data_IF_322850671521
#
_entry.id   IF_322850671521
#
_cell.length_a   1.000
_cell.length_b   1.000
_cell.length_c   1.000
_cell.angle_alpha   90.00
_cell.angle_beta   90.00
_cell.angle_gamma   90.00
#
_symmetry.space_group_name_H-M   'P 1'
#
loop_
_entity.id
_entity.type
_entity.pdbx_description
1 polymer ?
#
# COMPACT_ATOMS: atom_id res chain seq x y z
N UNK A 1 -37.45 9.25 -32.89
CA UNK A 1 -37.43 9.28 -31.76
C UNK A 1 -36.27 8.16 -31.53
N UNK A 2 -35.02 8.26 -31.58
CA UNK A 2 -34.12 7.62 -31.15
C UNK A 2 -32.48 8.38 -31.58
N UNK A 3 -32.33 9.55 -31.48
CA UNK A 3 -30.71 10.14 -31.21
C UNK A 3 -30.56 10.71 -29.86
N UNK A 4 -31.27 11.35 -29.53
CA UNK A 4 -31.00 11.11 -27.67
C UNK A 4 -30.72 10.12 -26.92
N UNK A 5 -31.59 9.05 -27.34
CA UNK A 5 -31.58 7.77 -26.54
C UNK A 5 -29.73 6.68 -26.90
N UNK A 6 -29.64 6.65 -28.31
CA UNK A 6 -28.31 6.22 -28.64
C UNK A 6 -27.13 7.32 -28.11
N UNK A 7 -27.16 8.46 -28.03
CA UNK A 7 -26.30 9.40 -27.39
C UNK A 7 -25.80 9.15 -25.96
N UNK A 8 -27.08 8.43 -24.89
CA UNK A 8 -26.97 8.37 -23.46
C UNK A 8 -26.68 6.69 -23.45
N UNK A 9 -26.76 6.12 -24.08
CA UNK A 9 -26.23 4.42 -23.88
C UNK A 9 -24.57 4.23 -23.93
N UNK A 10 -24.01 5.13 -25.50
CA UNK A 10 -22.95 5.30 -25.16
C UNK A 10 -22.15 5.42 -24.29
N UNK A 11 -22.35 6.97 -23.78
CA UNK A 11 -21.85 7.17 -22.26
C UNK A 11 -22.07 6.23 -21.21
N UNK A 12 -23.20 5.51 -20.84
CA UNK A 12 -23.36 4.64 -20.09
C UNK A 12 -21.98 3.36 -19.98
N UNK A 13 -22.44 2.79 -21.60
CA UNK A 13 -21.41 2.03 -21.93
C UNK A 13 -19.96 2.25 -21.77
N UNK A 14 -19.26 3.73 -21.97
CA UNK A 14 -17.93 4.05 -21.64
C UNK A 14 -18.04 4.61 -19.93
N UNK A 15 -18.84 4.30 -18.90
CA UNK A 15 -19.06 4.55 -17.80
C UNK A 15 -18.34 2.97 -17.31
N UNK A 16 -19.64 2.28 -17.41
CA UNK A 16 -19.10 0.50 -17.32
C UNK A 16 -17.65 0.15 -17.92
N UNK A 17 -17.17 0.38 -19.16
CA UNK A 17 -15.87 0.27 -19.45
C UNK A 17 -15.07 0.41 -18.57
N UNK A 18 -14.87 1.97 -18.14
CA UNK A 18 -13.80 2.82 -17.14
C UNK A 18 -13.69 2.09 -15.98
N UNK A 19 -15.46 1.53 -15.38
CA UNK A 19 -15.45 0.93 -13.87
C UNK A 19 -14.70 -0.37 -14.06
N UNK A 20 -15.27 -1.21 -15.10
CA UNK A 20 -14.27 -2.76 -15.26
C UNK A 20 -13.38 -2.73 -15.34
N UNK A 21 -12.11 -1.71 -16.31
CA UNK A 21 -10.78 -1.81 -16.28
C UNK A 21 -10.23 -1.30 -14.49
N UNK A 22 -11.13 -0.70 -14.00
CA UNK A 22 -10.69 -0.22 -12.46
C UNK A 22 -10.70 -1.38 -11.70
N UNK A 23 -11.89 -2.34 -11.65
CA UNK A 23 -12.43 -3.05 -10.91
C UNK A 23 -11.36 -4.59 -10.97
N UNK A 24 -11.24 -4.54 -12.26
CA UNK A 24 -9.83 -5.54 -12.81
C UNK A 24 -8.83 -5.61 -12.60
N UNK A 25 -8.72 -4.19 -12.80
CA UNK A 25 -6.85 -3.90 -12.23
C UNK A 25 -6.76 -3.59 -10.44
N UNK A 26 -7.41 -3.15 -10.00
CA UNK A 26 -7.62 -3.90 -8.39
C UNK A 26 -7.42 -5.14 -7.87
N UNK A 27 -8.48 -6.11 -9.09
CA UNK A 27 -8.31 -7.55 -8.40
C UNK A 27 -7.01 -8.03 -8.82
N UNK A 28 -6.46 -7.59 -9.58
CA UNK A 28 -5.20 -8.24 -10.27
C UNK A 28 -3.95 -7.57 -9.18
N UNK A 29 -3.88 -6.42 -9.03
CA UNK A 29 -2.92 -5.47 -7.85
C UNK A 29 -3.03 -6.10 -6.73
N UNK A 30 -4.12 -6.47 -6.20
CA UNK A 30 -4.24 -7.17 -5.02
C UNK A 30 -3.94 -8.57 -4.88
N UNK A 31 -3.93 -9.40 -5.92
CA UNK A 31 -3.65 -10.37 -5.91
C UNK A 31 -1.99 -10.69 -6.01
N UNK A 32 -1.39 -9.50 -6.57
CA UNK A 32 0.26 -9.48 -6.49
C UNK A 32 0.63 -9.23 -5.39
N UNK A 33 -0.02 -7.87 -4.82
CA UNK A 33 0.64 -7.75 -3.20
C UNK A 33 0.06 -8.56 -2.28
N UNK A 34 -0.99 -9.87 -2.27
CA UNK A 34 -1.16 -10.67 -1.87
C UNK A 34 -0.02 -11.82 -1.65
N UNK A 35 1.05 -11.98 -3.11
CA UNK A 35 1.67 -13.02 -3.18
C UNK A 35 2.74 -12.65 -3.01
N UNK A 36 2.98 -11.38 -2.75
CA UNK A 36 4.37 -10.12 -2.00
C UNK A 36 4.04 -10.45 -0.95
N UNK A 37 3.07 -10.15 0.36
CA UNK A 37 2.60 -10.48 1.60
C UNK A 37 3.75 -12.03 1.79
N UNK A 38 3.15 -12.99 0.82
CA UNK A 38 3.35 -14.56 1.50
C UNK A 38 5.23 -14.48 1.45
N UNK A 39 5.52 -13.79 0.12
CA UNK A 39 7.23 -13.72 0.21
C UNK A 39 7.93 -13.13 1.48
N UNK A 40 7.19 -11.85 1.53
CA UNK A 40 7.52 -11.38 2.74
C UNK A 40 7.48 -12.13 3.98
N UNK A 41 6.26 -13.09 4.28
CA UNK A 41 6.50 -14.21 5.53
C UNK A 41 7.48 -14.96 5.21
N UNK A 42 7.66 -15.72 3.81
CA UNK A 42 9.13 -16.59 3.65
C UNK A 42 10.16 -16.25 4.28
N UNK A 43 10.13 -14.69 3.80
CA UNK A 43 11.54 -14.20 4.09
C UNK A 43 11.95 -13.97 5.67
N UNK A 44 11.08 -13.54 6.39
CA UNK A 44 11.18 -13.56 7.96
C UNK A 44 11.40 -14.84 8.46
N UNK A 45 10.44 -15.60 8.45
CA UNK A 45 10.51 -17.26 8.46
C UNK A 45 12.12 -18.08 7.95
N UNK A 46 13.12 -17.33 7.12
CA UNK A 46 13.86 -17.43 6.63
C UNK A 46 15.21 -16.94 7.98
N UNK A 47 14.63 -15.38 7.75
CA UNK A 47 15.45 -15.07 8.62
C UNK A 47 15.64 -15.07 10.19
N UNK A 48 14.85 -15.44 10.83
CA UNK A 48 13.88 -16.51 12.10
C UNK A 48 14.88 -17.51 12.55
N UNK A 49 14.64 -18.73 11.34
CA UNK A 49 15.46 -19.70 11.45
C UNK A 49 17.08 -19.45 10.94
N UNK A 50 17.66 -18.72 10.31
CA UNK A 50 19.13 -18.18 10.29
C UNK A 50 19.54 -18.06 11.85
N UNK A 51 18.80 -16.82 12.30
CA UNK A 51 18.98 -15.92 13.66
C UNK A 51 18.66 -17.11 14.89
N UNK A 52 17.74 -18.08 14.92
CA UNK A 52 17.58 -19.03 15.62
C UNK A 52 19.03 -20.11 15.59
N UNK A 53 19.44 -20.64 14.57
CA UNK A 53 20.56 -21.32 14.22
C UNK A 53 21.47 -20.39 14.76
N UNK A 54 22.50 -19.50 14.53
CA UNK A 54 23.17 -18.87 14.98
C UNK A 54 23.40 -18.55 16.44
N UNK A 55 22.06 -18.72 16.95
CA UNK A 55 22.11 -18.86 18.42
C UNK A 55 22.41 -19.84 18.79
N UNK A 56 22.53 -20.71 18.54
CA UNK A 56 22.42 -22.48 18.85
C UNK A 56 24.40 -22.74 19.19
N UNK A 57 24.42 -23.25 20.22
CA UNK A 57 25.92 -23.50 20.69
C UNK A 57 26.77 -24.51 19.57
N UNK A 58 25.58 -25.45 18.62
CA UNK A 58 26.40 -25.89 18.13
C UNK A 58 26.55 -25.99 16.24
N UNK A 59 26.88 -24.28 15.58
CA UNK A 59 26.86 -23.90 14.61
C UNK A 59 28.38 -23.89 14.13
N UNK A 60 28.86 -24.84 12.95
CA UNK A 60 29.79 -24.47 12.76
C UNK A 60 30.48 -23.46 12.08
N UNK A 61 32.23 -23.05 11.86
CA UNK A 61 32.13 -21.44 12.02
C UNK A 61 32.18 -21.14 10.38
N UNK A 62 31.88 -22.61 9.84
CA UNK A 62 31.74 -22.08 8.06
C UNK A 62 30.10 -21.84 7.74
N UNK A 63 29.09 -22.46 8.65
CA UNK A 63 27.97 -22.08 8.71
C UNK A 63 27.54 -20.93 8.86
N UNK A 64 28.05 -20.19 9.84
CA UNK A 64 27.92 -18.69 10.77
C UNK A 64 28.37 -18.00 9.36
N UNK A 65 29.06 -18.10 8.61
CA UNK A 65 29.70 -16.83 7.53
C UNK A 65 28.04 -16.70 6.43
N UNK A 66 27.61 -18.01 6.57
CA UNK A 66 26.17 -18.04 5.33
C UNK A 66 24.97 -17.74 6.42
N UNK A 67 24.70 -17.87 7.50
CA UNK A 67 23.83 -17.78 8.28
C UNK A 67 23.52 -16.62 8.65
N UNK A 68 24.59 -15.38 9.02
CA UNK A 68 25.01 -14.27 8.93
C UNK A 68 24.31 -13.56 7.71
N UNK A 69 24.93 -13.89 6.45
CA UNK A 69 24.35 -13.36 5.28
C UNK A 69 22.80 -13.57 4.84
N UNK A 70 22.75 -14.50 5.09
CA UNK A 70 20.73 -14.67 5.36
C UNK A 70 20.36 -13.85 5.99
N UNK A 71 21.21 -13.21 7.50
CA UNK A 71 20.46 -12.18 8.53
C UNK A 71 20.51 -11.17 8.03
N UNK A 72 21.79 -10.76 7.01
CA UNK A 72 22.17 -9.26 7.01
C UNK A 72 21.06 -8.83 5.46
N UNK A 73 20.76 -9.79 4.64
CA UNK A 73 20.30 -9.58 3.35
C UNK A 73 18.61 -9.57 3.75
N UNK A 74 18.13 -9.04 4.92
CA UNK A 74 16.90 -8.77 5.37
C UNK A 74 17.56 -7.24 5.83
N UNK A 75 16.82 -5.94 4.11
CA UNK A 75 17.06 -4.82 4.59
C UNK A 75 15.68 -3.87 4.45
N UNK A 76 14.60 -4.52 4.24
CA UNK A 76 13.36 -3.69 4.06
C UNK A 76 12.04 -3.75 4.70
N UNK A 77 11.96 -5.35 5.46
CA UNK A 77 11.28 -5.53 6.38
C UNK A 77 11.45 -5.28 7.80
N UNK A 78 10.61 -4.35 8.74
CA UNK A 78 11.06 -3.95 10.15
C UNK A 78 10.71 -5.64 10.63
N UNK A 79 11.61 -5.39 11.86
CA UNK A 79 11.85 -6.81 12.09
C UNK A 79 11.94 -6.37 14.33
N UNK A 80 11.52 -6.63 14.86
CA UNK A 80 11.73 -6.57 16.79
C UNK A 80 11.94 -7.49 17.23
N UNK A 81 12.79 -8.20 17.41
CA UNK A 81 13.33 -9.48 18.50
C UNK A 81 13.29 -8.74 19.80
N UNK A 82 12.27 -9.76 20.32
CA UNK A 82 11.85 -9.56 21.97
C UNK A 82 11.87 -10.70 22.76
N UNK A 83 12.43 -10.26 24.20
CA UNK A 83 11.89 -11.34 25.09
C UNK A 83 10.26 -11.98 25.30
N UNK A 84 10.07 -12.89 25.74
CA UNK A 84 8.64 -13.61 26.69
C UNK A 84 8.27 -12.47 27.10
N UNK A 85 8.95 -11.78 27.79
CA UNK A 85 8.33 -10.35 28.50
C UNK A 85 8.07 -9.25 28.19
N UNK A 86 8.06 -9.42 26.68
CA UNK A 86 7.90 -7.83 26.00
C UNK A 86 8.64 -6.71 26.02
N UNK A 87 9.84 -7.64 26.41
CA UNK A 87 10.93 -6.41 26.57
C UNK A 87 12.15 -6.55 24.89
N UNK A 88 12.46 -5.37 24.45
CA UNK A 88 12.72 -5.17 22.94
C UNK A 88 14.58 -5.74 23.59
N UNK A 89 14.59 -6.49 22.85
CA UNK A 89 16.20 -7.07 23.00
C UNK A 89 17.03 -6.54 21.80
N UNK A 90 16.41 -6.60 20.45
CA UNK A 90 16.93 -5.79 19.26
C UNK A 90 15.99 -5.28 17.90
N UNK A 91 16.58 -4.43 17.39
CA UNK A 91 15.71 -4.13 16.23
C UNK A 91 15.98 -3.81 14.61
N UNK A 92 15.53 -4.13 13.36
CA UNK A 92 16.11 -3.88 12.70
C UNK A 92 15.18 -3.09 10.89
N UNK A 93 15.51 -2.08 10.53
CA UNK A 93 15.00 -1.66 9.78
C UNK A 93 13.86 -0.17 10.25
N UNK A 94 14.07 -0.40 10.98
CA UNK A 94 13.47 1.28 12.07
C UNK A 94 13.97 2.35 11.81
N UNK A 95 13.23 3.59 11.98
CA UNK A 95 13.87 4.69 11.86
C UNK A 95 14.69 4.88 13.11
N UNK A 96 15.77 4.96 12.77
CA UNK A 96 17.04 5.12 13.90
C UNK A 96 17.20 6.27 14.73
N UNK A 97 16.20 7.79 14.10
CA UNK A 97 16.23 9.03 14.32
C UNK A 97 15.04 9.15 15.30
N UNK A 98 14.02 8.43 14.96
CA UNK A 98 12.68 7.98 16.05
C UNK A 98 12.75 7.21 17.35
N UNK A 99 13.76 6.54 16.80
CA UNK A 99 14.33 5.65 18.19
C UNK A 99 15.40 6.39 19.32
N UNK A 100 15.56 7.41 18.48
CA UNK A 100 16.62 8.04 19.32
C UNK A 100 15.56 9.56 20.39
N UNK A 101 14.68 9.79 19.84
CA UNK A 101 13.97 11.06 19.87
C UNK A 101 12.88 10.59 20.63
N UNK A 102 12.31 9.44 20.86
CA UNK A 102 11.30 9.08 21.53
C UNK A 102 11.56 7.16 22.14
N UNK A 103 11.54 7.71 23.36
CA UNK A 103 11.74 6.49 23.85
C UNK A 103 10.32 5.52 23.82
N UNK A 104 9.77 5.69 23.80
CA UNK A 104 7.95 4.63 23.74
C UNK A 104 8.57 4.08 22.10
N UNK A 105 8.67 4.43 21.00
CA UNK A 105 8.48 4.16 19.65
C UNK A 105 9.11 3.01 19.37
N UNK A 106 9.72 2.24 20.21
CA UNK A 106 10.09 1.00 19.98
C UNK A 106 8.82 -0.06 20.44
N UNK A 107 8.31 0.59 21.84
CA UNK A 107 7.22 -0.24 22.73
C UNK A 107 6.00 -0.30 21.32
N UNK A 108 5.19 1.36 21.23
CA UNK A 108 3.97 1.09 20.14
C UNK A 108 4.43 0.75 18.76
N UNK A 109 5.63 0.29 17.60
CA UNK A 109 5.86 -0.42 16.98
C UNK A 109 5.94 -2.06 17.21
N UNK A 110 6.23 -2.19 18.35
CA UNK A 110 6.06 -3.94 19.02
C UNK A 110 4.22 -3.83 19.15
N UNK A 111 3.99 -3.34 19.72
CA UNK A 111 2.39 -3.52 20.19
C UNK A 111 1.61 -3.08 18.13
N UNK A 112 2.12 -2.32 17.52
CA UNK A 112 1.66 -2.27 16.08
C UNK A 112 2.04 -3.97 15.61
N UNK A 113 2.81 -4.39 15.96
CA UNK A 113 3.56 -5.29 15.01
C UNK A 113 2.46 -6.53 15.68
N UNK A 114 2.43 -7.01 16.94
CA UNK A 114 1.56 -7.98 17.41
C UNK A 114 -0.13 -7.68 17.40
N UNK A 115 -0.47 -6.91 16.48
CA UNK A 115 -1.69 -6.55 16.22
C UNK A 115 -1.32 -7.25 14.44
N UNK A 116 -0.55 -6.73 13.50
CA UNK A 116 -0.77 -7.06 12.51
C UNK A 116 -0.44 -8.69 11.96
N UNK A 117 0.75 -9.30 12.30
CA UNK A 117 0.75 -10.71 12.58
C UNK A 117 1.25 -11.60 14.23
N UNK A 118 0.83 -12.57 13.60
CA UNK A 118 1.35 -13.36 14.89
C UNK A 118 3.14 -13.86 14.97
N UNK A 119 3.39 -13.38 16.13
CA UNK A 119 5.04 -13.79 16.36
C UNK A 119 5.69 -14.76 16.19
N UNK A 120 7.19 -14.96 15.76
CA UNK A 120 7.34 -15.87 15.32
C UNK A 120 8.54 -16.58 16.24
N UNK A 121 8.22 -17.78 16.93
CA UNK A 121 8.57 -18.33 18.47
C UNK A 121 10.60 -18.59 17.88
N UNK A 122 11.45 -18.21 18.54
CA UNK A 122 12.58 -18.99 18.54
C UNK A 122 13.45 -19.06 19.91
N UNK A 123 13.24 -20.40 19.93
CA UNK A 123 13.89 -20.95 21.52
C UNK A 123 15.42 -20.57 21.94
N UNK A 124 16.22 -19.81 22.68
CA UNK A 124 17.55 -19.56 22.75
C UNK A 124 17.77 -19.82 23.93
N UNK A 125 18.82 -20.74 24.34
CA UNK A 125 19.31 -21.09 25.96
C UNK A 125 18.45 -21.21 26.65
N UNK A 126 17.32 -21.54 26.24
CA UNK A 126 16.20 -22.00 27.02
C UNK A 126 15.08 -20.79 27.62
N UNK A 127 15.45 -20.01 27.20
CA UNK A 127 14.69 -18.74 27.03
C UNK A 127 14.29 -18.68 25.41
N UNK A 128 12.45 -18.41 25.54
CA UNK A 128 11.79 -17.98 24.30
C UNK A 128 12.04 -16.56 24.05
N UNK A 129 12.56 -16.59 23.15
CA UNK A 129 12.88 -14.78 22.09
C UNK A 129 11.45 -14.84 21.15
N UNK A 130 11.14 -14.00 20.72
CA UNK A 130 9.53 -13.72 20.10
C UNK A 130 10.56 -12.55 19.18
N UNK A 131 10.17 -13.21 17.61
CA UNK A 131 9.98 -11.66 16.43
C UNK A 131 9.17 -12.07 15.98
N UNK A 132 8.90 -9.86 16.12
CA UNK A 132 7.74 -9.21 15.36
C UNK A 132 8.27 -8.93 14.18
N UNK A 133 7.40 -8.45 13.67
CA UNK A 133 7.72 -7.75 12.27
C UNK A 133 6.45 -7.39 11.74
N UNK A 134 6.53 -6.04 10.69
CA UNK A 134 5.85 -5.65 10.17
C UNK A 134 6.01 -6.12 8.45
N UNK A 135 4.80 -5.57 7.34
CA UNK A 135 4.80 -5.85 6.51
C UNK A 135 6.07 -4.67 5.49
N UNK A 136 7.21 -4.83 4.73
CA UNK A 136 7.64 -4.14 4.42
C UNK A 136 7.25 -2.47 3.95
N UNK A 137 7.81 -1.41 4.03
CA UNK A 137 7.91 -0.07 3.41
C UNK A 137 7.39 -0.05 2.00
N UNK A 138 8.14 -0.91 1.20
CA UNK A 138 6.94 -1.26 -0.34
C UNK A 138 5.96 -1.64 -0.24
N UNK A 139 5.89 -2.93 -0.04
CA UNK A 139 4.57 -3.93 -0.02
C UNK A 139 3.52 -2.85 0.42
N UNK A 140 3.12 -2.34 1.68
CA UNK A 140 2.23 -0.95 2.12
C UNK A 140 2.20 -0.23 1.51
N UNK A 141 3.44 1.04 0.18
CA UNK A 141 2.94 1.65 -0.89
C UNK A 141 2.38 0.80 -2.01
N UNK A 142 2.38 -0.51 -2.26
CA UNK A 142 1.87 -1.16 -3.42
C UNK A 142 0.53 -1.57 -3.44
N UNK A 143 0.10 -1.85 -1.65
CA UNK A 143 -1.07 -1.59 -1.64
C UNK A 143 -1.77 -0.81 -1.84
N UNK A 144 -1.24 0.88 -1.07
CA UNK A 144 -2.27 1.52 -1.01
C UNK A 144 -2.12 2.26 -2.44
N UNK A 145 -0.51 1.85 -3.51
CA UNK A 145 -0.73 2.78 -4.50
C UNK A 145 -2.34 2.79 -6.02
N UNK A 146 -2.55 1.83 -5.88
CA UNK A 146 -4.07 1.61 -6.72
C UNK A 146 -5.05 2.33 -6.53
N UNK A 147 -5.47 2.34 -5.32
CA UNK A 147 -6.63 3.34 -4.51
C UNK A 147 -6.48 5.16 -4.97
N UNK A 148 -4.63 5.85 -4.85
CA UNK A 148 -4.40 7.06 -4.92
C UNK A 148 -4.03 7.06 -6.62
N UNK A 149 -3.94 6.34 -7.02
CA UNK A 149 -3.79 6.23 -8.93
C UNK A 149 -5.51 6.39 -9.14
N UNK A 150 -6.66 5.67 -8.70
CA UNK A 150 -7.88 5.79 -9.00
C UNK A 150 -8.79 7.25 -8.45
N UNK A 151 -8.08 7.35 -7.24
CA UNK A 151 -8.63 8.70 -6.85
C UNK A 151 -8.09 10.29 -7.84
N UNK A 152 -6.89 9.89 -8.37
CA UNK A 152 -5.93 11.16 -8.92
C UNK A 152 -7.27 10.88 -10.55
N UNK A 153 -6.87 9.65 -11.16
CA UNK A 153 -7.97 9.88 -12.24
C UNK A 153 -9.52 10.62 -12.19
N UNK A 154 -10.25 9.97 -11.10
CA UNK A 154 -11.38 10.27 -11.06
C UNK A 154 -11.61 12.48 -10.86
N UNK A 155 -10.15 12.72 -9.93
CA UNK A 155 -9.98 13.61 -9.91
C UNK A 155 -9.91 14.29 -11.36
N UNK A 156 -9.05 14.26 -12.63
CA UNK A 156 -9.13 14.45 -14.05
C UNK A 156 -10.53 14.04 -14.35
N UNK A 157 -10.86 13.56 -14.63
CA UNK A 157 -12.54 12.82 -14.54
C UNK A 157 -13.37 14.12 -14.57
N UNK A 158 -13.84 14.60 -13.15
CA UNK A 158 -14.10 15.45 -12.16
C UNK A 158 -13.98 17.19 -13.09
N UNK A 159 -12.53 17.45 -13.18
CA UNK A 159 -12.12 18.54 -13.75
C UNK A 159 -12.77 18.78 -15.57
N UNK A 160 -12.30 17.49 -16.00
CA UNK A 160 -13.13 17.57 -17.38
C UNK A 160 -14.20 17.49 -17.61
N UNK A 161 -15.49 17.37 -16.57
CA UNK A 161 -16.20 17.43 -16.81
C UNK A 161 -17.06 18.63 -16.36
N UNK A 162 -16.43 19.49 -15.21
CA UNK A 162 -16.83 20.51 -14.72
C UNK A 162 -16.54 21.46 -16.16
N UNK A 163 -15.28 21.46 -16.55
CA UNK A 163 -14.72 22.48 -18.21
C UNK A 163 -15.54 22.48 -19.25
N UNK A 164 -16.38 21.04 -19.25
CA UNK A 164 -17.26 20.97 -20.59
C UNK A 164 -18.94 20.50 -20.19
N UNK A 165 -18.96 21.25 -18.89
CA UNK A 165 -20.48 21.48 -18.78
C UNK A 165 -20.09 23.04 -18.90
N UNK A 166 -19.55 23.84 -18.31
CA UNK A 166 -18.96 25.33 -18.09
C UNK A 166 -19.19 25.67 -19.76
N UNK A 167 -18.70 24.91 -21.06
CA UNK A 167 -18.42 25.53 -21.91
C UNK A 167 -19.40 25.02 -22.72
N UNK A 168 -20.84 24.42 -22.45
CA UNK A 168 -21.58 23.43 -22.85
C UNK A 168 -22.69 25.12 -22.16
N UNK A 169 -22.98 25.26 -21.35
CA UNK A 169 -23.71 26.24 -20.81
C UNK A 169 -23.29 27.76 -21.26
N UNK A 170 -22.25 27.73 -21.57
CA UNK A 170 -21.37 29.51 -22.11
C UNK A 170 -22.06 29.39 -23.81
N UNK A 171 -21.83 28.38 -24.47
CA UNK A 171 -22.16 28.38 -26.09
C UNK A 171 -24.04 28.37 -25.50
N UNK A 172 -24.46 27.81 -24.77
CA UNK A 172 -26.75 28.01 -24.74
C UNK A 172 -26.61 29.49 -24.51
N UNK A 173 -25.75 29.94 -23.51
CA UNK A 173 -25.81 31.42 -22.87
C UNK A 173 -25.56 32.49 -24.00
N UNK A 174 -24.37 32.29 -25.29
CA UNK A 174 -24.14 33.21 -26.30
C UNK A 174 -25.05 32.84 -27.60
N UNK A 175 -26.18 31.82 -27.78
CA UNK A 175 -27.43 31.92 -28.45
C UNK A 175 -28.73 32.76 -28.02
N UNK A 176 -28.48 32.82 -26.40
CA UNK A 176 -29.63 33.64 -26.28
C UNK A 176 -29.42 34.86 -26.18
N UNK A 177 -27.93 35.13 -25.77
CA UNK A 177 -27.92 36.99 -26.11
C UNK A 177 -27.95 36.97 -27.43
N UNK A 178 -27.81 36.32 -28.19
CA UNK A 178 -27.72 36.98 -29.59
C UNK A 178 -29.34 36.66 -30.38
N UNK A 179 -30.21 36.04 -30.21
CA UNK A 179 -31.41 35.99 -30.17
C UNK A 179 -32.44 37.34 -29.43
N UNK A 180 -31.68 37.46 -28.35
CA UNK A 180 -32.44 38.90 -27.31
C UNK A 180 -32.16 40.05 -28.06
N UNK A 181 -30.98 40.05 -28.83
CA UNK A 181 -30.01 41.22 -30.03
C UNK A 181 -30.81 41.46 -31.21
N UNK A 182 -30.81 40.46 -31.59
CA UNK A 182 -31.91 40.24 -32.72
C UNK A 182 -33.45 40.83 -32.49
N UNK A 183 -33.98 40.35 -31.32
CA UNK A 183 -34.98 40.58 -31.14
C UNK A 183 -35.43 42.29 -30.78
N UNK A 184 -34.48 42.58 -30.07
CA UNK A 184 -34.69 44.11 -30.02
C UNK A 184 -34.42 44.83 -31.07
N UNK A 185 -33.60 44.32 -32.00
CA UNK A 185 -33.36 45.04 -33.43
C UNK A 185 -34.90 45.42 -34.02
N UNK A 186 -35.76 43.91 -34.11
CA UNK A 186 -36.77 44.04 -35.29
C UNK A 186 -37.89 44.42 -34.34
N UNK A 187 -38.10 44.97 -33.02
CA UNK A 187 -39.13 46.18 -32.36
C UNK A 187 -39.14 47.66 -32.34
#
# INVERSE_FOLDING_TARGET
MNIYYRKQIWKIFLLLFAIGIGVLSLWYTNGLVNKLKKQEEEKVQLWAEATKRLAAPETEMNELAFLSQISRNNTTIPLILASDKGKVLSWRNLDSALVAQDSNYLQAQLEEMKMEHPPIKIPVFNQEQLIYYHNSTVLKELTYYPYIQLTVIAFFVLIAYLAFSASRNAEQNQVWVGMAKETAHQL
#
